data_IF_126920114729
#
_entry.id   IF_126920114729
#
_cell.length_a   1.000
_cell.length_b   1.000
_cell.length_c   1.000
_cell.angle_alpha   90.00
_cell.angle_beta   90.00
_cell.angle_gamma   90.00
#
_symmetry.space_group_name_H-M   'P 1'
#
loop_
_entity.id
_entity.type
_entity.pdbx_description
1 polymer ?
#
# COMPACT_ATOMS: atom_id res chain seq x y z
N UNK A 1 -6.61 20.22 25.11
CA UNK A 1 -5.34 19.59 25.03
C UNK A 1 -5.41 19.22 23.99
N UNK A 2 -4.31 20.22 22.70
CA UNK A 2 -3.99 19.86 21.41
C UNK A 2 -3.74 18.84 21.07
N UNK A 3 -4.40 17.40 20.58
CA UNK A 3 -3.37 16.08 20.02
C UNK A 3 -2.41 16.78 18.99
N UNK A 4 -1.35 16.04 19.47
CA UNK A 4 -0.40 15.89 18.61
C UNK A 4 -0.51 15.18 16.73
N UNK A 5 -0.80 16.25 15.87
CA UNK A 5 -0.82 15.36 14.56
C UNK A 5 0.04 14.28 14.64
N UNK A 6 -0.67 13.42 13.71
CA UNK A 6 0.39 12.17 12.97
C UNK A 6 0.93 11.88 11.81
N UNK A 7 1.14 13.15 11.07
CA UNK A 7 1.76 13.22 10.02
C UNK A 7 3.62 13.39 10.48
N UNK A 8 4.15 12.79 9.78
CA UNK A 8 5.68 12.58 9.79
C UNK A 8 5.68 12.18 11.14
N UNK A 9 5.15 11.45 11.82
CA UNK A 9 5.80 10.73 12.87
C UNK A 9 7.47 9.88 12.83
N UNK A 10 8.30 10.24 13.64
CA UNK A 10 9.30 9.32 13.56
C UNK A 10 8.99 7.75 13.31
N UNK A 11 9.40 7.22 12.69
CA UNK A 11 9.77 5.50 12.69
C UNK A 11 10.09 5.11 14.32
N UNK A 12 9.68 4.03 15.02
CA UNK A 12 9.57 3.41 15.99
C UNK A 12 11.29 2.60 15.52
N UNK A 13 12.29 3.11 15.35
CA UNK A 13 13.65 2.25 15.00
C UNK A 13 14.64 2.49 16.37
N UNK A 14 14.59 1.47 16.33
CA UNK A 14 14.79 0.03 16.41
C UNK A 14 13.43 -0.58 16.54
N UNK A 15 12.94 -1.34 15.78
CA UNK A 15 13.18 -2.34 15.18
C UNK A 15 12.90 -2.31 13.59
N UNK A 16 11.99 -0.80 13.25
CA UNK A 16 11.53 0.06 11.87
C UNK A 16 12.71 -0.09 10.98
N UNK A 17 12.30 -0.13 9.90
CA UNK A 17 14.12 -0.31 8.98
C UNK A 17 12.72 0.31 7.60
N UNK A 18 12.82 1.88 6.93
CA UNK A 18 12.73 2.78 6.21
C UNK A 18 12.88 1.75 4.88
N UNK A 19 11.73 1.30 4.02
CA UNK A 19 12.01 0.39 2.83
C UNK A 19 12.82 1.55 2.06
N UNK A 20 12.53 2.87 1.86
CA UNK A 20 13.32 3.66 0.69
C UNK A 20 14.89 3.93 1.20
N UNK A 21 15.48 3.68 2.64
CA UNK A 21 17.21 3.37 2.71
C UNK A 21 17.84 2.17 2.00
N UNK A 22 19.38 2.83 2.08
CA UNK A 22 19.81 1.55 1.72
C UNK A 22 19.86 -0.26 2.29
N UNK A 23 19.85 0.01 3.19
CA UNK A 23 19.62 -1.43 4.05
C UNK A 23 17.83 -1.71 3.93
N UNK A 24 17.01 -0.88 3.72
CA UNK A 24 15.65 -1.71 3.42
C UNK A 24 15.58 -2.07 2.17
N UNK A 25 15.85 -1.27 1.33
CA UNK A 25 16.61 -2.12 -0.62
C UNK A 25 17.37 -3.39 -0.64
N UNK A 26 18.19 -3.59 0.46
CA UNK A 26 19.29 -4.82 0.56
C UNK A 26 18.30 -5.88 0.93
N UNK A 27 17.36 -5.56 2.00
CA UNK A 27 16.45 -6.79 2.58
C UNK A 27 15.09 -6.82 1.51
N UNK A 28 14.86 -5.61 0.96
CA UNK A 28 13.66 -6.31 -0.03
C UNK A 28 14.32 -6.96 -1.30
N UNK A 29 15.81 -6.78 -1.64
CA UNK A 29 16.30 -7.18 -2.94
C UNK A 29 16.38 -8.53 -2.35
N UNK A 30 17.03 -9.22 -1.28
CA UNK A 30 17.32 -10.51 -0.78
C UNK A 30 15.80 -11.46 -0.66
N UNK A 31 14.86 -10.64 0.05
CA UNK A 31 13.02 -11.26 0.10
C UNK A 31 12.75 -11.88 -1.62
N UNK A 32 13.30 -11.25 -2.73
CA UNK A 32 12.84 -10.66 -4.10
C UNK A 32 13.43 -12.33 -4.29
N UNK A 33 14.77 -11.93 -3.93
CA UNK A 33 15.66 -13.29 -4.91
C UNK A 33 15.28 -14.11 -3.86
N UNK A 34 14.91 -14.62 -2.93
CA UNK A 34 14.23 -15.45 -2.20
C UNK A 34 12.73 -16.14 -2.37
N UNK A 35 12.15 -15.21 -3.17
CA UNK A 35 10.88 -15.44 -3.68
C UNK A 35 9.77 -15.21 -2.89
N UNK A 36 10.02 -14.56 -1.74
CA UNK A 36 9.08 -14.60 -0.79
C UNK A 36 8.39 -12.65 -0.99
N UNK A 37 8.89 -12.22 -2.15
CA UNK A 37 8.32 -11.12 -1.90
C UNK A 37 7.02 -10.52 -3.79
N UNK A 38 7.02 -11.47 -4.32
CA UNK A 38 6.51 -12.00 -5.27
C UNK A 38 5.39 -11.09 -5.84
N UNK A 39 4.24 -11.28 -4.72
CA UNK A 39 3.29 -10.42 -4.76
C UNK A 39 3.09 -8.72 -4.32
N UNK A 40 4.54 -8.47 -3.99
CA UNK A 40 5.08 -6.77 -4.24
C UNK A 40 4.85 -6.17 -5.50
N UNK A 41 4.51 -6.97 -6.35
CA UNK A 41 4.78 -6.27 -7.98
C UNK A 41 3.23 -6.15 -8.29
N UNK A 42 2.47 -7.32 -7.53
CA UNK A 42 1.28 -7.20 -8.06
C UNK A 42 0.30 -6.01 -7.25
N UNK A 43 0.46 -5.59 -6.15
CA UNK A 43 0.06 -4.56 -5.10
C UNK A 43 0.76 -3.62 -5.17
N UNK A 44 1.67 -3.03 -5.64
CA UNK A 44 2.32 -1.95 -5.49
C UNK A 44 1.99 -0.79 -7.10
N UNK A 45 1.65 -1.98 -8.29
CA UNK A 45 0.55 -1.23 -9.22
C UNK A 45 -0.42 -0.54 -8.60
N UNK A 46 -1.09 -1.13 -7.66
CA UNK A 46 -2.16 -0.69 -7.15
C UNK A 46 -2.12 0.61 -6.20
N UNK A 47 -1.00 0.60 -5.60
CA UNK A 47 -0.86 1.47 -4.27
C UNK A 47 -1.18 3.16 -4.56
N UNK A 48 -2.15 3.27 -3.60
CA UNK A 48 -2.74 4.61 -3.32
C UNK A 48 -2.52 4.58 -1.95
N UNK A 49 -2.90 6.11 -1.57
CA UNK A 49 -2.87 6.84 -0.61
C UNK A 49 -4.01 6.78 -0.06
N UNK A 50 -4.56 6.18 1.48
CA UNK A 50 -5.79 6.57 1.68
C UNK A 50 -6.47 7.99 1.36
N UNK A 51 -7.71 8.67 1.21
CA UNK A 51 -8.31 9.69 0.81
C UNK A 51 -8.74 10.69 2.56
N UNK A 52 -8.44 9.56 3.29
CA UNK A 52 -8.61 10.48 5.08
C UNK A 52 -8.08 9.40 5.84
N UNK A 53 -7.66 10.32 6.75
CA UNK A 53 -6.97 9.38 8.32
C UNK A 53 -7.86 8.09 8.54
N UNK A 54 -9.06 8.14 8.91
CA UNK A 54 -9.68 6.65 9.27
C UNK A 54 -9.77 5.69 7.98
N UNK A 55 -9.36 5.76 6.49
CA UNK A 55 -9.99 4.75 5.48
C UNK A 55 -8.82 3.95 5.11
N UNK A 56 -7.81 3.76 5.97
CA UNK A 56 -6.53 2.74 5.71
C UNK A 56 -7.02 1.51 5.15
N UNK A 57 -8.25 0.99 6.01
CA UNK A 57 -8.88 -0.49 5.68
C UNK A 57 -9.23 -0.33 4.30
N UNK A 58 -9.90 0.78 3.85
CA UNK A 58 -10.93 0.53 2.32
C UNK A 58 -9.62 0.49 1.21
N UNK A 59 -8.32 1.94 1.77
CA UNK A 59 -7.70 1.82 0.53
C UNK A 59 -6.81 0.27 0.45
N UNK A 60 -6.54 -0.20 1.14
CA UNK A 60 -6.20 -1.58 1.24
C UNK A 60 -7.02 -2.79 0.74
N UNK A 61 -8.04 -2.63 1.25
CA UNK A 61 -9.27 -3.64 0.35
C UNK A 61 -8.99 -3.53 -1.02
N UNK A 62 -9.43 -1.87 -1.43
CA UNK A 62 -9.46 -1.85 -2.94
C UNK A 62 -7.63 -2.20 -3.78
N UNK A 63 -6.54 -1.94 -3.01
CA UNK A 63 -5.44 -2.16 -3.65
C UNK A 63 -5.75 -4.26 -3.88
N UNK A 64 -5.73 -4.43 -2.99
CA UNK A 64 -6.13 -6.16 -2.64
C UNK A 64 -7.07 -6.58 -4.34
N UNK A 65 -8.20 -6.07 -3.94
CA UNK A 65 -9.06 -6.80 -4.81
C UNK A 65 -8.93 -6.39 -6.32
N UNK A 66 -8.22 -4.73 -6.80
CA UNK A 66 -7.69 -4.82 -8.07
C UNK A 66 -6.84 -5.53 -8.24
N UNK A 67 -5.76 -5.79 -7.38
CA UNK A 67 -4.56 -6.84 -7.36
C UNK A 67 -4.72 -8.29 -7.85
N UNK A 68 -6.26 -8.79 -7.12
CA UNK A 68 -6.70 -9.82 -7.67
C UNK A 68 -7.41 -10.25 -8.89
N UNK A 69 -7.67 -8.47 -9.34
CA UNK A 69 -8.46 -8.35 -10.56
C UNK A 69 -10.16 -8.91 -10.54
N UNK A 70 -10.52 -8.65 -9.47
CA UNK A 70 -11.91 -8.98 -8.61
C UNK A 70 -12.96 -8.05 -9.19
N UNK A 71 -13.51 -7.73 -10.15
CA UNK A 71 -15.24 -7.63 -10.79
C UNK A 71 -15.58 -6.58 -9.59
N UNK A 72 -16.01 -5.68 -9.31
CA UNK A 72 -17.20 -5.47 -8.26
C UNK A 72 -18.39 -5.91 -8.55
N UNK A 73 -18.79 -6.39 -9.27
CA UNK A 73 -20.32 -6.45 -10.01
C UNK A 73 -21.03 -5.02 -9.89
N UNK A 74 -20.96 -3.81 -9.88
CA UNK A 74 -21.05 -2.94 -10.30
C UNK A 74 -20.75 -1.69 -11.33
N UNK A 75 -21.47 -0.79 -11.55
CA UNK A 75 -21.05 0.27 -12.98
C UNK A 75 -20.40 1.26 -11.69
N UNK A 76 -19.28 1.21 -12.22
CA UNK A 76 -18.55 2.26 -11.30
C UNK A 76 -18.09 3.77 -12.12
N UNK A 77 -18.42 4.72 -12.19
CA UNK A 77 -18.11 6.00 -12.62
C UNK A 77 -17.97 6.06 -14.34
N UNK A 78 -19.11 6.47 -15.21
CA UNK A 78 -19.45 5.89 -16.29
C UNK A 78 -20.35 6.00 -17.15
N UNK A 79 -20.98 6.77 -18.02
CA UNK A 79 -22.23 6.67 -18.74
C UNK A 79 -21.76 5.55 -19.82
N UNK A 80 -22.57 4.53 -20.06
CA UNK A 80 -22.65 3.32 -20.96
C UNK A 80 -22.61 3.64 -22.69
N UNK A 81 -21.75 4.41 -22.91
CA UNK A 81 -21.54 4.91 -24.60
C UNK A 81 -20.05 5.15 -25.01
N UNK A 82 -19.29 3.91 -24.74
CA UNK A 82 -18.01 3.98 -25.40
C UNK A 82 -18.28 2.44 -25.65
#
# INVERSE_FOLDING_TARGET
MATAGLYRRILPSPPAIDLASSEGKKLFTEAIHNGTMEVFFKLISYFQTQSEPAYCGLASLSMVLNALSIDPGRKWKGNLLL
#
